data_IF_353122508623
#
_entry.id   IF_353122508623
#
_cell.length_a   1.000
_cell.length_b   1.000
_cell.length_c   1.000
_cell.angle_alpha   90.00
_cell.angle_beta   90.00
_cell.angle_gamma   90.00
#
_symmetry.space_group_name_H-M   'P 1'
#
loop_
_entity.id
_entity.type
_entity.pdbx_description
1 polymer ?
#
# COMPACT_ATOMS: atom_id res chain seq x y z
N UNK A 1 -12.43 -12.15 3.83
CA UNK A 1 -12.11 -11.70 4.61
C UNK A 1 -11.11 -11.35 4.99
N UNK A 2 -9.90 -10.77 4.32
CA UNK A 2 -8.57 -10.89 4.80
C UNK A 2 -7.81 -10.38 5.89
N UNK A 3 -7.89 -11.15 6.84
CA UNK A 3 -7.68 -11.50 8.70
C UNK A 3 -6.68 -10.25 8.69
N UNK A 4 -5.16 -10.00 8.24
CA UNK A 4 -4.02 -8.92 8.68
C UNK A 4 -4.59 -7.53 8.05
N UNK A 5 -5.89 -7.37 7.49
CA UNK A 5 -6.28 -6.09 6.94
C UNK A 5 -7.21 -5.49 7.35
N UNK A 6 -6.43 -4.15 8.10
CA UNK A 6 -7.33 -3.28 8.85
C UNK A 6 -7.92 -2.05 8.44
N UNK A 7 -8.56 -1.48 7.90
CA UNK A 7 -9.52 -0.35 7.60
C UNK A 7 -9.62 0.54 8.67
N UNK A 8 -9.36 1.52 8.15
CA UNK A 8 -9.02 2.74 9.08
C UNK A 8 -10.38 4.05 8.69
N UNK A 9 -10.68 4.55 10.23
CA UNK A 9 -11.75 5.33 10.38
C UNK A 9 -13.09 5.20 10.53
N UNK A 10 -14.21 5.52 10.85
CA UNK A 10 -15.41 5.00 11.56
C UNK A 10 -15.87 4.22 10.76
N UNK A 11 -16.07 2.53 10.40
CA UNK A 11 -16.84 2.11 9.98
C UNK A 11 -18.45 2.17 9.92
N UNK A 12 -18.87 2.97 10.86
CA UNK A 12 -20.21 2.83 10.92
C UNK A 12 -21.04 4.15 10.04
N UNK A 13 -19.54 5.61 9.78
CA UNK A 13 -20.08 6.53 9.41
C UNK A 13 -20.95 5.74 7.81
N UNK A 14 -21.49 6.65 6.60
CA UNK A 14 -21.58 6.72 5.81
C UNK A 14 -20.33 7.57 5.03
N UNK A 15 -20.10 6.52 4.07
CA UNK A 15 -18.59 7.10 3.28
C UNK A 15 -18.85 7.19 1.80
N UNK A 16 -17.90 8.02 1.25
CA UNK A 16 -17.69 7.89 -0.66
C UNK A 16 -17.21 6.69 -0.45
N UNK A 17 -16.81 6.47 -1.60
CA UNK A 17 -16.05 4.84 -1.92
C UNK A 17 -14.46 5.52 -1.86
N UNK A 18 -14.32 6.22 -0.86
CA UNK A 18 -12.49 6.23 -0.35
C UNK A 18 -12.16 5.34 0.90
N UNK A 19 -11.54 4.19 0.54
CA UNK A 19 -10.64 3.64 1.95
C UNK A 19 -9.93 3.31 2.09
N UNK A 20 -8.89 3.79 3.39
CA UNK A 20 -7.62 3.45 3.75
C UNK A 20 -7.37 2.17 4.80
N UNK A 21 -6.42 1.36 4.21
CA UNK A 21 -6.22 0.36 5.18
C UNK A 21 -4.66 0.43 5.34
N UNK A 22 -4.42 -0.55 5.87
CA UNK A 22 -2.93 -0.89 5.93
C UNK A 22 -3.05 -2.44 6.48
N UNK A 23 -2.20 -3.15 6.42
CA UNK A 23 -1.60 -4.71 6.07
C UNK A 23 -0.53 -4.85 7.54
N UNK A 24 -0.94 -5.69 8.28
CA UNK A 24 0.18 -5.98 9.48
C UNK A 24 1.44 -6.95 8.64
N UNK A 25 2.48 -6.35 8.98
CA UNK A 25 3.80 -7.00 8.62
C UNK A 25 4.30 -6.59 7.09
N UNK A 26 3.26 -5.77 6.45
CA UNK A 26 3.69 -5.11 5.28
C UNK A 26 3.36 -3.88 5.35
N UNK A 27 5.38 -3.30 4.45
CA UNK A 27 5.24 -1.95 3.98
C UNK A 27 4.17 -1.12 2.93
N UNK A 28 3.35 -0.65 3.41
CA UNK A 28 2.42 0.48 2.92
C UNK A 28 2.86 0.69 1.07
N UNK A 29 3.91 1.16 1.30
CA UNK A 29 4.79 0.99 -0.10
C UNK A 29 4.74 -0.05 -1.37
N UNK A 30 5.02 -1.37 -0.58
CA UNK A 30 5.27 -2.46 -1.56
C UNK A 30 3.49 -2.74 -1.75
N UNK A 31 2.69 -2.86 -1.13
CA UNK A 31 1.40 -2.80 -1.55
C UNK A 31 1.41 -1.50 -2.63
N UNK A 32 1.38 -0.75 -2.46
CA UNK A 32 1.17 0.28 -3.73
C UNK A 32 2.03 0.32 -4.97
N UNK A 33 3.31 -0.51 -4.79
CA UNK A 33 3.85 -0.74 -5.74
C UNK A 33 3.53 -1.92 -6.88
N UNK A 34 2.93 -2.80 -5.93
CA UNK A 34 2.70 -4.65 -6.65
C UNK A 34 1.22 -4.02 -6.79
N UNK A 35 0.52 -3.58 -5.94
CA UNK A 35 -0.79 -3.17 -6.96
C UNK A 35 -0.48 -2.58 -8.50
N UNK A 36 0.01 -1.51 -8.51
CA UNK A 36 0.48 -0.88 -9.83
C UNK A 36 0.99 -1.99 -10.67
N UNK A 37 1.97 -2.35 -10.50
CA UNK A 37 3.10 -2.54 -11.39
C UNK A 37 2.34 -4.45 -12.12
N UNK A 38 1.95 -5.48 -11.31
CA UNK A 38 1.53 -6.89 -11.34
C UNK A 38 -0.31 -6.27 -12.12
N UNK A 39 -1.01 -5.77 -11.62
CA UNK A 39 -2.09 -5.68 -11.49
C UNK A 39 -2.95 -4.80 -11.92
N UNK A 40 -2.22 -3.25 -12.38
CA UNK A 40 -2.33 -2.04 -13.43
C UNK A 40 -3.70 -1.11 -11.99
N UNK A 41 -3.59 -1.75 -10.90
CA UNK A 41 -4.25 -1.01 -9.72
C UNK A 41 -3.50 0.18 -9.10
N UNK A 42 -4.03 1.63 -9.53
CA UNK A 42 -3.15 2.52 -8.72
C UNK A 42 -3.81 3.08 -8.00
N UNK A 43 -3.02 3.03 -6.63
CA UNK A 43 -3.32 4.02 -5.50
C UNK A 43 -2.37 4.61 -4.81
N UNK A 44 -2.66 5.52 -3.66
CA UNK A 44 -2.03 6.46 -3.23
C UNK A 44 -1.21 5.67 -1.65
N UNK A 45 0.01 5.78 -1.26
CA UNK A 45 0.57 5.64 -0.13
C UNK A 45 1.09 6.73 0.47
N UNK A 46 0.91 6.07 2.11
CA UNK A 46 1.94 7.50 2.50
C UNK A 46 0.89 8.08 4.02
N UNK A 47 1.36 8.56 4.78
CA UNK A 47 0.42 9.43 6.10
C UNK A 47 -0.15 10.70 5.79
N UNK A 48 -0.86 11.01 4.13
CA UNK A 48 -1.45 11.74 3.59
C UNK A 48 -1.54 13.10 4.26
N UNK A 49 -0.41 14.20 4.68
CA UNK A 49 0.23 15.06 5.27
C UNK A 49 -1.32 15.48 6.71
N UNK A 50 -1.29 14.23 7.46
CA UNK A 50 -2.01 14.12 8.94
C UNK A 50 -0.92 13.32 9.89
N UNK A 51 0.12 14.04 9.95
CA UNK A 51 1.26 13.27 10.73
C UNK A 51 0.30 13.33 11.99
N UNK A 52 -0.32 13.82 12.52
CA UNK A 52 -0.85 14.01 14.45
C UNK A 52 -1.88 13.10 14.37
N UNK A 53 -2.48 12.67 12.95
CA UNK A 53 -4.01 11.99 13.01
C UNK A 53 -3.40 10.26 12.70
N UNK A 54 -2.23 10.37 11.89
CA UNK A 54 -1.36 9.31 11.78
C UNK A 54 -1.07 8.78 13.14
N UNK A 55 -0.81 9.38 14.10
CA UNK A 55 0.08 8.78 15.58
C UNK A 55 -1.40 8.27 15.83
N UNK A 56 -2.36 9.13 16.08
CA UNK A 56 -3.93 8.66 16.46
C UNK A 56 -4.25 7.44 16.16
N UNK A 57 -4.05 7.05 14.13
CA UNK A 57 -4.43 6.38 14.41
C UNK A 57 -3.92 4.86 14.70
N UNK A 58 -2.58 4.73 14.39
CA UNK A 58 -1.66 4.05 14.39
C UNK A 58 -1.25 3.71 15.46
N UNK A 59 -1.74 4.56 16.54
CA UNK A 59 -1.64 4.45 18.12
C UNK A 59 0.24 4.29 18.57
N UNK A 60 0.59 5.45 17.63
CA UNK A 60 1.78 5.99 17.84
C UNK A 60 1.91 6.87 19.01
N UNK A 61 2.66 6.27 19.74
CA UNK A 61 3.24 6.54 21.43
C UNK A 61 3.95 7.77 21.25
N UNK A 62 4.37 8.54 21.99
CA UNK A 62 5.36 9.45 22.30
C UNK A 62 6.83 9.32 22.01
N UNK A 63 7.07 8.21 22.56
CA UNK A 63 8.48 8.00 23.11
C UNK A 63 8.84 6.75 21.23
N UNK A 64 7.43 5.94 20.40
CA UNK A 64 7.43 5.91 19.40
C UNK A 64 7.93 7.08 18.15
N UNK A 65 7.12 7.94 18.36
CA UNK A 65 7.32 9.04 17.79
C UNK A 65 8.67 9.47 17.70
N UNK A 66 9.39 9.99 18.73
CA UNK A 66 10.39 10.36 19.01
C UNK A 66 11.64 9.81 18.29
N UNK A 67 11.78 8.55 18.63
CA UNK A 67 11.93 7.37 17.78
C UNK A 67 12.40 7.02 15.94
N UNK A 68 11.29 7.73 15.99
CA UNK A 68 10.53 7.68 14.33
C UNK A 68 11.05 8.78 13.73
N UNK A 69 11.65 9.81 14.73
CA UNK A 69 11.67 11.37 13.98
C UNK A 69 13.53 11.30 14.35
N UNK A 70 13.95 10.51 14.86
CA UNK A 70 15.30 10.35 15.05
C UNK A 70 15.70 9.76 13.80
N UNK A 71 15.40 8.75 13.80
CA UNK A 71 15.41 7.62 12.25
C UNK A 71 14.96 8.54 11.20
N UNK A 72 14.37 9.46 11.44
CA UNK A 72 14.11 10.40 9.55
C UNK A 72 15.13 11.35 9.55
N UNK A 73 15.75 11.63 10.85
CA UNK A 73 16.70 12.96 11.31
C UNK A 73 17.90 12.71 10.50
N UNK A 74 18.28 11.08 10.56
CA UNK A 74 19.31 10.67 10.21
C UNK A 74 19.36 10.06 9.19
N UNK A 75 18.17 10.41 8.34
CA UNK A 75 18.00 9.55 6.58
C UNK A 75 17.38 8.59 6.67
N UNK A 76 17.00 7.98 7.64
CA UNK A 76 15.96 6.46 7.50
C UNK A 76 14.33 6.79 7.47
N UNK A 77 13.79 6.22 6.53
CA UNK A 77 12.56 6.48 6.71
C UNK A 77 11.72 5.09 6.69
N UNK A 78 12.24 4.16 7.03
CA UNK A 78 11.63 2.87 7.25
C UNK A 78 11.07 2.41 8.06
N UNK A 79 11.06 3.36 9.13
CA UNK A 79 9.71 3.20 10.45
C UNK A 79 8.70 4.39 10.19
N UNK A 80 8.76 5.13 8.77
CA UNK A 80 7.53 6.12 8.45
C UNK A 80 6.43 5.38 8.51
N UNK A 81 5.26 5.91 9.52
CA UNK A 81 4.07 5.04 9.49
C UNK A 81 3.55 5.32 7.75
N UNK A 82 2.17 4.65 7.35
CA UNK A 82 2.03 4.96 6.27
C UNK A 82 0.67 4.23 5.93
N UNK A 83 -0.64 4.42 5.90
CA UNK A 83 -1.73 3.18 4.47
C UNK A 83 -1.75 3.16 3.17
N UNK A 84 -2.54 2.61 2.72
CA UNK A 84 -3.03 2.82 1.49
C UNK A 84 -4.24 3.33 1.58
N UNK A 85 -4.15 4.42 0.31
CA UNK A 85 -5.83 4.75 0.16
C UNK A 85 -6.47 4.23 -1.34
N UNK A 86 -7.41 3.41 -1.45
CA UNK A 86 -7.88 2.79 -2.48
C UNK A 86 -9.18 3.97 -2.57
N UNK A 87 -9.57 4.22 -3.97
CA UNK A 87 -10.72 4.98 -4.53
C UNK A 87 -10.84 3.80 -5.59
N UNK A 88 -12.93 3.75 -4.99
CA UNK A 88 -13.67 3.10 -5.92
C UNK A 88 -14.29 3.91 -6.73
N UNK A 89 -14.77 4.14 -8.10
CA UNK A 89 -15.42 4.83 -8.95
C UNK A 89 -16.88 4.43 -8.64
N UNK A 90 -17.66 5.67 -8.29
CA UNK A 90 -19.40 5.14 -8.79
C UNK A 90 -20.07 4.26 -9.90
N UNK A 91 -18.96 4.38 -10.92
CA UNK A 91 -19.77 3.10 -12.15
C UNK A 91 -18.49 2.26 -12.36
N UNK A 92 -17.74 2.18 -10.86
CA UNK A 92 -16.90 0.09 -11.39
C UNK A 92 -17.96 -0.51 -11.44
N UNK A 93 -17.81 -1.64 -11.87
CA UNK A 93 -18.54 -3.15 -12.14
C UNK A 93 -18.20 -4.21 -10.82
N UNK A 94 -19.10 -4.76 -10.33
CA UNK A 94 -18.70 -5.53 -8.98
C UNK A 94 -17.57 -6.56 -9.55
N UNK A 95 -17.04 -6.91 -10.72
CA UNK A 95 -16.36 -7.52 -10.92
C UNK A 95 -14.96 -6.97 -11.60
N UNK A 96 -14.91 -5.71 -11.19
CA UNK A 96 -13.54 -4.69 -11.44
C UNK A 96 -13.77 -4.46 -9.28
N UNK A 97 -14.30 -4.69 -8.68
CA UNK A 97 -14.61 -4.23 -7.40
C UNK A 97 -13.27 -5.76 -6.87
N UNK A 98 -14.53 -6.92 -7.40
CA UNK A 98 -13.97 -8.24 -6.80
C UNK A 98 -12.48 -8.22 -7.54
N UNK A 99 -11.86 -7.94 -8.24
CA UNK A 99 -10.53 -7.76 -8.92
C UNK A 99 -9.72 -7.16 -8.23
N UNK A 100 -9.85 -5.67 -7.42
CA UNK A 100 -9.08 -5.29 -6.94
C UNK A 100 -8.38 -6.04 -5.23
N UNK A 101 -10.12 -6.68 -4.91
CA UNK A 101 -9.96 -6.95 -3.29
C UNK A 101 -9.56 -8.35 -3.95
N UNK A 102 -9.11 -9.18 -4.66
CA UNK A 102 -8.24 -10.52 -4.95
C UNK A 102 -6.78 -10.24 -5.31
N UNK A 103 -6.48 -9.07 -5.83
CA UNK A 103 -5.35 -8.44 -6.05
C UNK A 103 -4.57 -7.88 -4.55
N UNK A 104 -5.11 -7.73 -4.04
CA UNK A 104 -4.64 -7.07 -2.29
C UNK A 104 -5.15 -8.65 -1.88
N UNK A 105 -5.29 -9.65 -1.63
CA UNK A 105 -5.60 -10.76 -1.60
C UNK A 105 -4.04 -11.60 -1.78
N UNK A 106 -3.39 -11.49 -2.96
CA UNK A 106 -2.77 -12.23 -3.41
C UNK A 106 -1.49 -11.73 -2.81
N UNK A 107 -1.44 -10.08 -2.62
CA UNK A 107 0.03 -9.95 -2.10
C UNK A 107 -0.09 -10.13 -0.66
N UNK A 108 -1.30 -10.11 -0.16
CA UNK A 108 -1.36 -10.75 1.83
C UNK A 108 -1.10 -11.71 1.68
N UNK A 109 -1.45 -13.31 0.29
CA UNK A 109 -0.88 -14.27 1.22
C UNK A 109 0.29 -14.33 0.96
N UNK A 110 1.29 -13.79 0.18
CA UNK A 110 2.88 -13.83 -0.16
C UNK A 110 3.39 -12.81 -0.39
N UNK A 111 3.69 -11.77 1.02
CA UNK A 111 4.76 -10.72 0.93
C UNK A 111 6.18 -10.82 0.69
N UNK A 112 6.71 -12.12 1.19
CA UNK A 112 7.81 -11.90 0.48
C UNK A 112 7.86 -12.55 -1.20
N UNK A 113 7.10 -13.12 -1.55
CA UNK A 113 7.03 -13.42 -2.84
C UNK A 113 7.50 -11.94 -4.00
N UNK A 114 6.21 -11.08 -3.84
CA UNK A 114 5.98 -9.41 -4.34
C UNK A 114 7.36 -9.07 -3.80
N UNK A 115 7.74 -8.55 -2.28
CA UNK A 115 9.07 -7.93 -2.05
C UNK A 115 10.20 -8.62 -2.58
N UNK A 116 10.35 -9.85 -3.07
CA UNK A 116 11.47 -9.88 -3.94
C UNK A 116 11.94 -9.73 -5.47
N UNK A 117 10.44 -9.05 -6.03
CA UNK A 117 10.30 -7.82 -7.30
C UNK A 117 11.41 -6.87 -6.86
N UNK A 118 11.77 -6.27 -5.82
CA UNK A 118 12.16 -4.79 -5.28
C UNK A 118 12.98 -4.73 -4.72
N UNK A 119 13.50 -3.54 -4.98
CA UNK A 119 14.84 -3.44 -3.86
C UNK A 119 14.34 -2.20 -3.13
N UNK A 120 14.17 -2.24 -1.29
CA UNK A 120 13.55 -1.32 -0.69
C UNK A 120 14.57 0.21 -0.80
N UNK A 121 14.21 1.00 -0.67
CA UNK A 121 15.22 2.34 -0.59
C UNK A 121 14.67 3.09 1.17
N UNK A 122 15.47 3.01 1.88
CA UNK A 122 14.97 3.25 3.22
C UNK A 122 15.17 4.73 3.52
N UNK A 123 16.23 5.46 2.49
CA UNK A 123 16.49 7.00 2.31
C UNK A 123 15.04 8.05 1.59
N UNK A 124 14.58 7.07 -0.03
CA UNK A 124 13.47 7.49 -0.73
C UNK A 124 12.33 6.98 0.20
N UNK A 125 12.45 6.36 1.01
CA UNK A 125 10.98 5.33 1.91
C UNK A 125 9.96 4.52 0.20
N UNK A 126 11.05 4.38 -0.79
CA UNK A 126 10.43 3.57 -2.28
C UNK A 126 10.74 2.19 -2.40
N UNK A 127 10.22 1.33 -2.57
CA UNK A 127 10.42 0.38 -3.88
C UNK A 127 10.46 -0.08 -5.31
N UNK A 128 11.78 -0.41 -5.73
CA UNK A 128 12.41 0.12 -7.13
C UNK A 128 12.54 -1.66 -7.51
N UNK A 129 11.75 -1.53 -8.77
CA UNK A 129 11.93 -3.03 -9.27
C UNK A 129 13.20 -3.44 -9.35
N UNK A 130 13.28 -4.59 -9.69
CA UNK A 130 14.50 -5.08 -9.68
C UNK A 130 14.21 -5.63 -11.36
N UNK A 131 15.19 -5.20 -12.45
CA UNK A 131 15.20 -5.00 -13.51
C UNK A 131 15.12 -6.65 -14.28
N UNK A 132 15.69 -7.47 -13.88
CA UNK A 132 15.70 -8.97 -14.38
C UNK A 132 14.81 -9.58 -13.70
N UNK A 133 14.04 -9.36 -12.99
CA UNK A 133 12.46 -10.17 -12.55
C UNK A 133 11.41 -9.45 -12.82
N UNK A 134 11.24 -8.11 -13.62
CA UNK A 134 10.29 -7.54 -14.46
C UNK A 134 10.63 -7.89 -15.50
N UNK A 135 9.63 -8.85 -16.23
CA UNK A 135 9.51 -8.93 -17.13
C UNK A 135 8.02 -7.66 -18.10
N UNK A 136 8.88 -6.05 -18.19
CA UNK A 136 7.70 -5.03 -18.56
C UNK A 136 6.90 -5.34 -19.69
N UNK A 137 7.89 -5.60 -20.49
CA UNK A 137 6.53 -6.50 -21.78
C UNK A 137 5.39 -7.35 -21.69
N UNK A 138 5.65 -8.50 -20.92
CA UNK A 138 4.69 -9.16 -20.44
C UNK A 138 3.71 -8.54 -19.73
N UNK A 139 3.76 -7.95 -18.64
CA UNK A 139 2.83 -6.76 -17.95
C UNK A 139 2.15 -6.07 -18.49
N UNK A 140 2.90 -5.42 -19.47
CA UNK A 140 2.09 -4.29 -20.04
C UNK A 140 1.63 -4.55 -21.15
N UNK A 141 1.87 -6.39 -22.05
CA UNK A 141 0.96 -6.86 -22.86
C UNK A 141 -0.70 -7.27 -22.03
N UNK A 142 -0.43 -8.03 -20.72
CA UNK A 142 -1.56 -8.70 -20.34
C UNK A 142 -2.32 -7.71 -19.77
N UNK A 143 -1.55 -6.20 -19.20
CA UNK A 143 -2.53 -4.80 -18.55
C UNK A 143 -3.30 -4.28 -19.72
N UNK A 144 -2.79 -4.77 -21.03
CA UNK A 144 -3.69 -3.71 -22.29
C UNK A 144 -5.35 -5.15 -22.91
N UNK A 145 -4.75 -6.53 -22.62
CA UNK A 145 -5.61 -7.16 -22.77
C UNK A 145 -6.59 -7.66 -22.21
N UNK A 146 -6.96 -6.80 -21.20
CA UNK A 146 -8.08 -7.30 -20.43
C UNK A 146 -9.28 -5.89 -20.81
N UNK A 147 -9.41 -5.86 -22.33
CA UNK A 147 -10.73 -5.27 -22.98
C UNK A 147 -11.82 -6.68 -23.53
#
# INVERSE_FOLDING_TARGET
KIPTLHIMGDLKAKRIGVLSFYVEGIHYNLLVRALSDHFGIQVRGGCSCAGTYGHYLLHVTKEQSKHITEKIDLGDLSEKPGWVRLSLHPIMTEEEVDYIVDAIEQIVQQPEHWKSFYNYSVTANEFYPVESKMDAKAEMEKAFDLK
#
